data_IF_339903988905
#
_entry.id   IF_339903988905
#
_cell.length_a   1.000
_cell.length_b   1.000
_cell.length_c   1.000
_cell.angle_alpha   90.00
_cell.angle_beta   90.00
_cell.angle_gamma   90.00
#
_symmetry.space_group_name_H-M   'P 1'
#
loop_
_entity.id
_entity.type
_entity.pdbx_description
1 polymer ?
#
# COMPACT_ATOMS: atom_id res chain seq x y z
N UNK A 1 31.45 5.12 2.62
CA UNK A 1 30.07 6.00 2.67
C UNK A 1 29.66 4.35 4.02
N UNK A 2 29.39 4.61 5.41
CA UNK A 2 28.91 3.92 5.93
C UNK A 2 27.25 3.57 6.07
N UNK A 3 26.96 2.05 6.65
CA UNK A 3 25.67 1.83 6.40
C UNK A 3 24.09 2.91 7.00
N UNK A 4 24.96 3.40 8.14
CA UNK A 4 23.94 4.48 8.59
C UNK A 4 23.47 5.98 7.18
N UNK A 5 24.88 6.31 6.85
CA UNK A 5 24.77 7.06 5.44
C UNK A 5 23.53 6.79 4.62
N UNK A 6 23.70 5.67 4.11
CA UNK A 6 23.59 4.72 3.17
C UNK A 6 21.64 4.27 3.52
N UNK A 7 21.52 4.22 4.76
CA UNK A 7 20.06 4.16 5.24
C UNK A 7 19.28 5.62 4.96
N UNK A 8 19.76 6.04 5.68
CA UNK A 8 19.32 7.69 5.86
C UNK A 8 18.86 8.70 4.47
N UNK A 9 20.40 7.95 3.24
CA UNK A 9 19.40 8.12 2.11
C UNK A 9 18.51 7.36 1.51
N UNK A 10 18.22 6.44 1.85
CA UNK A 10 17.18 5.60 1.42
C UNK A 10 16.26 5.95 1.52
N UNK A 11 16.20 6.68 3.25
CA UNK A 11 14.91 6.87 3.85
C UNK A 11 14.53 7.82 3.40
N UNK A 12 15.44 9.32 3.39
CA UNK A 12 15.21 10.65 1.93
C UNK A 12 13.98 10.34 1.45
N UNK A 13 14.96 9.34 0.25
CA UNK A 13 14.31 9.18 -1.50
C UNK A 13 12.95 8.49 -1.68
N UNK A 14 12.73 7.66 0.16
CA UNK A 14 11.33 7.11 0.16
C UNK A 14 10.44 8.29 0.77
N UNK A 15 11.08 8.96 1.50
CA UNK A 15 10.05 10.10 2.31
C UNK A 15 9.88 10.73 0.92
N UNK A 16 10.84 11.50 0.30
CA UNK A 16 10.40 12.35 -0.68
C UNK A 16 9.59 11.76 -1.96
N UNK A 17 9.41 10.52 -2.41
CA UNK A 17 9.15 9.55 -3.51
C UNK A 17 9.77 9.96 -4.83
N UNK A 18 10.90 9.94 -4.27
CA UNK A 18 12.27 10.17 -6.02
C UNK A 18 11.90 8.77 -6.48
N UNK A 19 11.33 8.21 -7.37
CA UNK A 19 11.40 7.67 -8.25
C UNK A 19 12.70 7.37 -9.00
N UNK A 20 12.77 8.56 -9.86
CA UNK A 20 14.24 8.38 -10.25
C UNK A 20 15.73 7.98 -9.36
N UNK A 21 15.81 8.22 -8.21
CA UNK A 21 16.66 8.01 -7.32
C UNK A 21 16.11 6.33 -6.60
N UNK A 22 15.30 6.03 -6.60
CA UNK A 22 14.85 4.52 -6.61
C UNK A 22 15.23 3.91 -7.25
N UNK A 23 14.78 4.02 -8.61
CA UNK A 23 15.25 2.87 -9.43
C UNK A 23 16.44 2.76 -9.83
N UNK A 24 17.67 3.78 -9.51
CA UNK A 24 18.85 4.02 -9.22
C UNK A 24 19.78 2.93 -8.87
N UNK A 25 19.14 3.08 -7.64
CA UNK A 25 19.81 2.18 -6.30
C UNK A 25 20.63 0.85 -6.74
N UNK A 26 22.10 0.38 -6.46
CA UNK A 26 22.63 -0.43 -6.93
C UNK A 26 23.11 -1.65 -5.80
N UNK A 27 21.83 -1.73 -4.79
CA UNK A 27 22.20 -1.93 -3.28
C UNK A 27 22.61 -3.55 -3.22
N UNK A 28 23.19 -3.95 -2.50
CA UNK A 28 23.35 -5.53 -2.49
C UNK A 28 23.39 -5.97 -0.92
N UNK A 29 22.63 -7.35 -0.84
CA UNK A 29 22.79 -7.43 0.71
C UNK A 29 23.58 -8.14 1.49
N UNK A 30 23.90 -7.98 2.81
CA UNK A 30 24.63 -8.18 3.67
C UNK A 30 24.80 -9.40 3.83
N UNK A 31 25.71 -10.78 3.81
CA UNK A 31 25.60 -12.04 4.36
C UNK A 31 25.48 -12.25 5.65
N UNK A 32 24.81 -13.14 6.93
CA UNK A 32 24.83 -12.94 8.35
C UNK A 32 26.31 -13.53 8.39
N UNK A 33 26.70 -14.77 7.71
CA UNK A 33 28.23 -14.95 8.03
C UNK A 33 28.98 -13.85 8.30
N UNK A 34 28.68 -12.50 8.05
CA UNK A 34 30.12 -11.73 8.01
C UNK A 34 29.74 -10.80 9.47
N UNK A 35 29.08 -11.51 10.25
CA UNK A 35 28.72 -10.44 11.41
C UNK A 35 29.29 -10.94 12.48
N UNK A 36 30.21 -10.39 13.35
CA UNK A 36 30.83 -10.13 14.04
C UNK A 36 30.70 -9.67 15.49
N UNK A 37 30.21 -8.82 15.35
CA UNK A 37 29.41 -7.62 16.74
C UNK A 37 28.47 -7.71 16.55
N UNK A 38 27.21 -7.83 17.76
CA UNK A 38 25.91 -7.84 18.09
C UNK A 38 25.55 -6.48 17.89
N UNK A 39 26.27 -5.35 17.72
CA UNK A 39 25.68 -4.07 16.63
C UNK A 39 25.59 -3.72 15.61
N UNK A 40 26.68 -4.29 15.23
CA UNK A 40 26.85 -4.37 13.70
C UNK A 40 25.49 -5.18 12.99
N UNK A 41 25.12 -6.35 14.21
CA UNK A 41 23.52 -7.23 13.29
C UNK A 41 22.40 -6.29 13.17
N UNK A 42 22.18 -5.51 14.24
CA UNK A 42 21.10 -4.63 14.02
C UNK A 42 21.16 -3.72 12.92
N UNK A 43 22.53 -3.24 12.85
CA UNK A 43 22.55 -2.36 11.66
C UNK A 43 22.21 -2.57 10.32
N UNK A 44 22.91 -4.19 9.79
CA UNK A 44 22.86 -4.92 9.02
C UNK A 44 21.27 -5.71 8.62
N UNK A 45 20.63 -5.79 9.32
CA UNK A 45 19.73 -6.25 9.62
C UNK A 45 18.07 -4.95 9.16
N UNK A 46 18.59 -3.72 9.78
CA UNK A 46 18.01 -2.71 9.37
C UNK A 46 18.40 -2.12 7.81
N UNK A 47 19.93 -2.03 7.15
CA UNK A 47 20.17 -2.20 5.86
C UNK A 47 19.59 -3.41 5.15
N UNK A 48 19.85 -4.10 5.62
CA UNK A 48 18.80 -5.52 4.35
C UNK A 48 17.32 -5.34 4.23
N UNK A 49 16.75 -5.08 5.50
CA UNK A 49 15.39 -4.54 5.51
C UNK A 49 14.68 -3.40 4.26
N UNK A 50 15.63 -2.54 4.03
CA UNK A 50 15.53 -1.20 3.42
C UNK A 50 16.07 -1.15 1.92
N UNK A 51 17.37 -2.20 1.58
CA UNK A 51 17.42 -2.86 0.40
C UNK A 51 16.36 -3.69 -0.09
N UNK A 52 16.18 -4.34 0.43
CA UNK A 52 14.94 -5.59 0.12
C UNK A 52 13.80 -4.34 0.08
N UNK A 53 12.82 -3.79 0.70
CA UNK A 53 12.10 -2.91 0.21
C UNK A 53 11.90 -2.02 -1.18
N UNK A 54 13.84 -1.56 -1.33
CA UNK A 54 13.95 -1.13 -2.57
C UNK A 54 13.47 -1.95 -4.09
N UNK A 55 13.92 -3.18 -3.94
CA UNK A 55 13.93 -4.75 -4.41
C UNK A 55 12.56 -4.21 -4.65
N UNK A 56 11.95 -4.76 -3.85
CA UNK A 56 10.28 -4.65 -3.83
C UNK A 56 9.16 -3.44 -4.72
N UNK A 57 9.62 -2.08 -4.61
CA UNK A 57 9.45 -1.08 -4.97
C UNK A 57 9.34 -1.17 -6.68
N UNK A 58 11.00 -1.34 -6.78
CA UNK A 58 11.39 -1.18 -8.53
C UNK A 58 10.95 -2.34 -8.60
N UNK A 59 10.43 -3.99 -8.72
CA UNK A 59 9.42 -4.81 -9.26
C UNK A 59 8.09 -4.15 -9.46
N UNK A 60 7.78 -3.44 -8.33
CA UNK A 60 6.29 -3.08 -8.62
C UNK A 60 6.36 -1.67 -9.81
N UNK A 61 7.10 -0.64 -9.89
CA UNK A 61 7.65 0.02 -10.90
C UNK A 61 7.72 -0.61 -11.77
N UNK A 62 8.62 -1.29 -11.90
CA UNK A 62 8.39 -2.15 -13.24
C UNK A 62 7.83 -2.73 -14.16
N UNK A 63 6.45 -3.45 -13.52
CA UNK A 63 5.38 -3.90 -13.98
C UNK A 63 3.94 -2.90 -14.07
N UNK A 64 4.61 -1.79 -14.44
CA UNK A 64 3.56 -0.61 -13.84
C UNK A 64 3.40 0.51 -15.28
N UNK A 65 3.90 -0.06 -16.37
CA UNK A 65 4.18 0.49 -17.51
C UNK A 65 2.69 1.25 -18.22
N UNK A 66 2.25 2.69 -18.38
CA UNK A 66 1.48 2.98 -19.17
C UNK A 66 0.23 3.38 -17.35
N UNK A 67 1.03 2.77 -16.31
CA UNK A 67 0.05 3.21 -14.78
C UNK A 67 0.37 4.44 -14.45
N UNK A 68 -0.43 5.20 -14.04
CA UNK A 68 -0.18 6.34 -12.78
C UNK A 68 0.14 5.70 -11.41
N UNK A 69 1.01 5.96 -11.09
CA UNK A 69 1.34 5.76 -9.56
C UNK A 69 1.69 6.80 -8.67
N UNK A 70 1.14 5.85 -7.50
CA UNK A 70 1.20 7.14 -6.17
C UNK A 70 2.52 5.99 -5.25
N UNK A 71 2.93 6.80 -4.76
CA UNK A 71 4.32 5.93 -3.84
C UNK A 71 3.97 7.23 -2.32
N UNK A 72 3.56 6.67 -1.34
CA UNK A 72 4.02 7.21 -0.03
C UNK A 72 4.95 6.56 1.09
N UNK A 73 5.53 7.03 1.88
CA UNK A 73 5.97 6.19 2.59
C UNK A 73 5.99 6.91 4.11
N UNK A 74 5.81 5.62 4.90
CA UNK A 74 5.55 6.07 6.40
C UNK A 74 6.45 5.19 7.52
N UNK A 75 6.68 5.92 8.49
CA UNK A 75 7.55 5.49 9.59
C UNK A 75 6.46 4.13 9.87
N UNK A 76 6.87 2.87 10.18
CA UNK A 76 6.29 2.07 11.35
C UNK A 76 7.25 1.35 11.75
N UNK A 77 7.01 0.90 13.23
CA UNK A 77 7.47 0.07 14.53
C UNK A 77 9.03 -0.03 14.50
N UNK A 78 9.86 0.61 15.15
CA UNK A 78 11.36 0.85 15.34
C UNK A 78 12.18 1.81 14.17
N UNK A 79 11.12 2.68 13.54
CA UNK A 79 11.66 3.17 12.46
C UNK A 79 11.98 3.17 11.41
N UNK A 80 11.05 1.42 10.86
CA UNK A 80 11.26 0.90 9.62
C UNK A 80 10.37 1.91 8.73
N UNK A 81 10.97 2.28 7.51
CA UNK A 81 9.70 2.86 6.41
C UNK A 81 9.01 1.67 5.98
N UNK A 82 7.79 2.10 6.08
CA UNK A 82 6.87 1.27 4.86
C UNK A 82 6.81 2.06 3.56
N UNK A 83 6.19 1.42 2.70
CA UNK A 83 5.43 2.18 1.48
C UNK A 83 4.54 1.77 1.37
N UNK A 84 3.56 2.89 1.43
CA UNK A 84 1.88 2.60 0.34
C UNK A 84 2.32 2.94 -0.93
N UNK A 85 2.31 1.97 -1.98
CA UNK A 85 2.01 2.31 -3.14
C UNK A 85 0.79 1.88 -3.82
N UNK A 86 0.39 2.43 -4.71
CA UNK A 86 -1.12 2.36 -5.63
C UNK A 86 -0.93 2.94 -7.24
N UNK A 87 -1.24 1.81 -7.65
CA UNK A 87 -1.19 2.11 -9.44
C UNK A 87 -3.13 2.26 -10.06
N UNK A 88 -3.13 3.07 -11.05
CA UNK A 88 -4.29 2.96 -11.45
C UNK A 88 -4.11 3.28 -13.24
N UNK A 89 -4.76 2.74 -14.15
CA UNK A 89 -4.60 2.64 -15.88
C UNK A 89 -5.94 3.58 -15.97
N UNK A 90 -6.11 4.61 -16.25
CA UNK A 90 -7.17 5.65 -16.61
C UNK A 90 -7.55 5.38 -17.63
N UNK A 91 -6.56 5.30 -18.50
CA UNK A 91 -6.43 5.14 -20.44
C UNK A 91 -6.74 3.43 -20.38
N UNK A 92 -7.27 2.22 -19.66
CA UNK A 92 -8.03 1.57 -20.00
C UNK A 92 -9.45 1.49 -20.22
N UNK A 93 -9.58 1.13 -21.45
CA UNK A 93 -10.70 1.40 -22.18
C UNK A 93 -11.86 -0.30 -21.73
N UNK A 94 -12.00 -0.26 -20.46
CA UNK A 94 -12.99 -1.06 -19.70
C UNK A 94 -14.13 -0.60 -18.78
N UNK A 95 -14.91 -1.41 -18.85
CA UNK A 95 -16.54 -0.91 -18.04
C UNK A 95 -15.88 -0.67 -16.67
N UNK A 96 -14.86 -1.30 -15.97
CA UNK A 96 -13.91 -1.32 -14.88
C UNK A 96 -12.65 -1.32 -14.86
N UNK A 97 -11.94 -0.22 -13.81
CA UNK A 97 -10.30 0.20 -14.62
C UNK A 97 -9.87 -0.49 -12.99
N UNK A 98 -9.21 -1.21 -13.07
CA UNK A 98 -7.88 -1.93 -12.18
C UNK A 98 -7.15 -0.93 -11.36
N UNK A 99 -7.49 -1.10 -10.27
CA UNK A 99 -6.85 -0.16 -8.82
C UNK A 99 -6.15 -0.98 -7.67
N UNK A 100 -5.02 -0.88 -8.00
CA UNK A 100 -4.21 -1.65 -6.79
C UNK A 100 -3.17 -0.87 -6.07
N UNK A 101 -3.63 -1.36 -4.72
CA UNK A 101 -3.06 -0.59 -3.47
C UNK A 101 -2.59 -1.75 -2.43
N UNK A 102 -0.99 -1.43 -2.12
CA UNK A 102 0.04 -2.40 -1.69
C UNK A 102 0.78 -1.73 -0.38
N UNK A 103 0.36 -2.25 0.46
CA UNK A 103 1.99 -1.93 1.57
C UNK A 103 2.93 -3.10 1.71
N UNK A 104 3.86 -2.10 0.57
CA UNK A 104 5.33 -2.75 0.74
C UNK A 104 6.84 -2.67 1.88
N UNK A 105 7.11 -4.24 2.36
CA UNK A 105 8.16 -3.92 3.86
C UNK A 105 8.87 -4.17 3.15
N UNK A 106 10.02 -4.35 3.95
CA UNK A 106 11.47 -5.10 3.81
C UNK A 106 11.38 -6.89 4.24
N UNK A 107 9.90 -7.40 4.65
CA UNK A 107 9.54 -8.72 4.78
C UNK A 107 9.16 -8.94 3.46
N UNK A 108 9.51 -10.37 3.21
CA UNK A 108 8.27 -11.16 2.78
C UNK A 108 7.09 -11.14 2.46
N UNK A 109 6.20 -11.00 3.87
CA UNK A 109 4.99 -9.99 3.76
C UNK A 109 4.91 -9.03 3.53
N UNK A 110 3.43 -9.14 2.57
CA UNK A 110 3.01 -8.39 1.28
C UNK A 110 1.33 -7.95 2.01
N UNK A 111 0.83 -7.08 1.90
CA UNK A 111 -0.61 -6.79 2.60
C UNK A 111 -1.42 -5.68 1.15
N UNK A 112 -2.61 -6.17 0.90
CA UNK A 112 -2.87 -5.62 -0.29
C UNK A 112 -4.30 -5.39 -0.48
N UNK A 113 -4.77 -4.43 -0.59
CA UNK A 113 -6.14 -3.94 -1.39
C UNK A 113 -6.48 -3.78 -3.18
N UNK A 114 -7.27 -4.93 -3.84
CA UNK A 114 -7.44 -4.87 -4.86
C UNK A 114 -8.73 -4.62 -5.37
N UNK A 115 -8.57 -3.66 -6.42
CA UNK A 115 -9.78 -3.18 -6.38
C UNK A 115 -10.69 -2.83 -7.64
N UNK A 116 -11.78 -2.30 -8.29
CA UNK A 116 -11.65 -1.93 -9.41
C UNK A 116 -13.34 -0.53 -9.40
N UNK A 117 -12.65 0.44 -10.15
CA UNK A 117 -13.14 1.27 -10.32
C UNK A 117 -14.03 1.45 -11.33
N UNK A 118 -15.69 1.82 -11.44
CA UNK A 118 -16.51 2.04 -12.09
C UNK A 118 -16.56 3.66 -12.52
N UNK A 119 -16.28 4.20 -13.44
CA UNK A 119 -16.09 5.54 -13.82
C UNK A 119 -17.82 6.33 -13.41
N UNK A 120 -18.57 5.49 -14.01
CA UNK A 120 -20.33 5.89 -14.42
C UNK A 120 -20.88 5.89 -13.04
N UNK A 121 -20.60 5.14 -12.10
CA UNK A 121 -20.89 4.73 -10.73
C UNK A 121 -20.54 5.98 -9.62
N UNK A 122 -19.03 6.31 -10.16
CA UNK A 122 -18.56 7.14 -9.01
C UNK A 122 -17.77 6.11 -7.97
N UNK A 123 -17.81 4.96 -8.07
CA UNK A 123 -18.11 3.70 -7.04
C UNK A 123 -16.12 2.80 -7.67
N UNK A 124 -15.18 2.73 -6.31
CA UNK A 124 -14.65 2.06 -6.60
C UNK A 124 -15.35 0.85 -5.42
N UNK A 125 -14.76 -0.44 -6.38
CA UNK A 125 -15.36 -1.96 -5.69
C UNK A 125 -13.97 -2.47 -4.91
N UNK A 126 -13.92 -2.78 -4.10
CA UNK A 126 -12.97 -3.83 -3.04
C UNK A 126 -12.92 -5.27 -3.24
N UNK A 127 -12.06 -5.44 -4.35
CA UNK A 127 -12.11 -7.20 -4.77
C UNK A 127 -11.96 -8.05 -3.57
N UNK A 128 -10.42 -7.31 -3.22
CA UNK A 128 -10.09 -8.43 -2.56
C UNK A 128 -9.01 -7.74 -1.18
N UNK A 129 -9.11 -8.11 0.35
CA UNK A 129 -8.32 -7.17 0.78
C UNK A 129 -7.37 -8.33 2.40
N UNK A 130 -6.36 -8.01 1.74
CA UNK A 130 -5.73 -9.50 2.79
C UNK A 130 -4.38 -8.29 3.29
N UNK A 131 -4.24 -8.82 4.69
CA UNK A 131 -2.95 -8.19 5.28
C UNK A 131 -2.57 -9.37 5.65
N UNK A 132 -0.94 -9.55 5.41
CA UNK A 132 0.16 -10.41 5.21
C UNK A 132 -0.09 -10.80 6.73
N UNK A 133 0.18 -10.06 8.07
CA UNK A 133 0.29 -11.17 9.22
C UNK A 133 -0.93 -10.26 10.01
N UNK A 134 -1.90 -11.07 10.73
CA UNK A 134 -2.76 -11.54 11.60
C UNK A 134 -2.45 -9.89 12.65
N UNK A 135 -3.10 -8.95 13.14
CA UNK A 135 -2.98 -8.08 14.54
C UNK A 135 -1.07 -7.83 14.67
N UNK A 136 -0.29 -7.32 13.13
CA UNK A 136 0.51 -7.06 13.39
C UNK A 136 0.64 -4.62 12.91
N UNK A 137 -0.74 -4.63 12.35
CA UNK A 137 -1.72 -3.58 11.98
C UNK A 137 -1.29 -2.84 9.88
N UNK A 138 -0.60 -4.05 9.58
CA UNK A 138 -0.55 -3.75 8.37
C UNK A 138 -1.87 -3.35 7.28
N UNK A 139 -2.89 -4.14 8.05
CA UNK A 139 -4.63 -4.09 7.28
C UNK A 139 -5.08 -2.62 7.56
N UNK A 140 -4.45 -2.44 9.16
CA UNK A 140 -5.02 -0.94 9.27
C UNK A 140 -4.07 0.25 8.56
N UNK A 141 -2.92 0.36 8.13
CA UNK A 141 -2.46 0.91 7.69
C UNK A 141 -2.86 1.10 6.10
N UNK A 142 -3.57 -0.07 5.60
CA UNK A 142 -3.58 1.09 4.18
C UNK A 142 -5.43 1.41 5.08
N UNK A 143 -6.18 1.02 5.39
CA UNK A 143 -8.09 1.40 6.09
C UNK A 143 -7.16 2.70 6.78
N UNK A 144 -6.42 3.19 7.35
CA UNK A 144 -6.49 4.39 7.97
C UNK A 144 -5.69 5.41 7.27
N UNK A 145 -5.62 5.12 5.85
CA UNK A 145 -4.69 6.11 5.06
C UNK A 145 -5.42 5.93 3.35
N UNK A 146 -6.69 5.12 3.16
CA UNK A 146 -7.58 5.13 2.39
C UNK A 146 -7.91 6.08 1.97
N UNK A 147 -8.41 7.31 2.91
CA UNK A 147 -9.11 8.62 2.18
C UNK A 147 -8.14 9.09 1.68
N UNK A 148 -7.01 9.52 2.06
CA UNK A 148 -5.48 10.24 1.27
C UNK A 148 -5.15 9.74 0.47
N UNK A 149 -5.36 7.70 0.20
CA UNK A 149 -5.01 7.16 -1.60
C UNK A 149 -5.99 7.94 -2.38
N UNK A 150 -7.10 7.96 -1.69
CA UNK A 150 -8.77 7.81 -2.69
C UNK A 150 -8.11 9.40 -3.12
N UNK A 151 -7.97 10.08 -2.56
CA UNK A 151 -7.92 11.57 -2.72
C UNK A 151 -6.79 11.63 -3.93
N UNK A 152 -5.94 11.09 -3.96
CA UNK A 152 -4.47 11.27 -4.81
C UNK A 152 -4.84 10.35 -6.51
N UNK A 153 -5.93 9.50 -5.93
CA UNK A 153 -6.83 8.71 -7.27
C UNK A 153 -7.39 9.74 -8.14
N UNK A 154 -8.11 10.45 -7.04
CA UNK A 154 -9.64 11.32 -7.87
C UNK A 154 -8.93 12.62 -8.41
N UNK A 155 -7.52 13.04 -7.82
CA UNK A 155 -6.59 13.80 -8.39
C UNK A 155 -5.83 13.33 -10.21
N UNK A 156 -5.55 12.21 -9.92
CA UNK A 156 -5.14 11.35 -11.64
C UNK A 156 -6.76 11.45 -12.36
N UNK A 157 -7.58 10.59 -12.06
CA UNK A 157 -8.98 10.53 -12.38
C UNK A 157 -9.42 12.07 -12.46
N UNK A 158 -9.94 12.88 -12.22
CA UNK A 158 -9.91 14.61 -12.94
C UNK A 158 -8.60 14.91 -14.03
N UNK A 159 -8.13 15.04 -13.53
CA UNK A 159 -6.62 14.57 -15.23
C UNK A 159 -7.08 14.02 -16.37
N UNK A 160 -7.69 12.71 -16.57
CA UNK A 160 -8.14 12.24 -17.67
C UNK A 160 -9.75 12.21 -17.76
N UNK A 161 -9.79 13.03 -17.17
CA UNK A 161 -11.87 13.77 -17.84
C UNK A 161 -12.55 12.41 -16.81
N UNK A 162 -11.81 11.56 -16.18
CA UNK A 162 -13.02 10.87 -15.61
C UNK A 162 -13.56 11.28 -14.22
N UNK A 163 -14.71 10.76 -13.60
CA UNK A 163 -15.32 11.42 -12.02
C UNK A 163 -14.88 10.88 -11.12
N UNK A 164 -14.93 11.62 -9.95
CA UNK A 164 -14.38 11.00 -8.92
C UNK A 164 -15.12 9.82 -7.64
N UNK A 165 -14.10 9.12 -7.60
CA UNK A 165 -14.55 8.04 -7.13
C UNK A 165 -16.01 8.60 -5.48
N UNK A 166 -16.66 8.54 -5.07
CA UNK A 166 -17.74 9.18 -4.13
C UNK A 166 -17.96 7.79 -3.49
N UNK A 167 -17.97 6.50 -3.86
CA UNK A 167 -18.72 5.50 -3.09
C UNK A 167 -17.44 4.46 -2.87
N UNK A 168 -17.15 3.68 -1.85
CA UNK A 168 -16.52 1.99 -1.73
C UNK A 168 -17.65 1.54 -1.22
N UNK A 169 -17.57 0.30 -2.36
CA UNK A 169 -18.01 -1.04 -2.01
C UNK A 169 -17.28 -2.32 -1.76
N UNK A 170 -18.03 -3.36 -1.43
CA UNK A 170 -17.35 -4.54 -1.50
C UNK A 170 -18.24 -5.59 -1.17
N UNK A 171 -17.81 -6.86 -0.75
CA UNK A 171 -18.50 -7.97 -0.07
C UNK A 171 -17.15 -8.21 1.23
N UNK A 172 -17.57 -8.35 1.76
CA UNK A 172 -16.65 -8.66 3.22
C UNK A 172 -16.72 -10.34 3.44
N UNK A 173 -16.21 -11.14 3.05
CA UNK A 173 -15.59 -12.57 3.33
C UNK A 173 -14.75 -12.79 4.11
N UNK A 174 -14.85 -13.32 5.44
CA UNK A 174 -14.05 -13.96 6.56
C UNK A 174 -13.55 -15.06 6.11
N UNK A 175 -12.34 -15.36 6.61
CA UNK A 175 -11.81 -16.71 6.65
C UNK A 175 -11.71 -16.85 7.81
N UNK A 176 -12.49 -17.67 8.17
CA UNK A 176 -12.70 -18.35 9.95
C UNK A 176 -11.25 -18.85 10.20
N UNK A 177 -9.87 -19.07 9.73
CA UNK A 177 -9.57 -19.63 10.40
C UNK A 177 -8.12 -18.41 10.74
N UNK A 178 -8.55 -17.26 10.21
CA UNK A 178 -7.60 -15.93 10.52
C UNK A 178 -8.76 -14.81 11.26
N UNK A 179 -9.84 -14.68 11.13
CA UNK A 179 -10.46 -13.80 12.03
C UNK A 179 -11.99 -14.16 11.48
N UNK A 180 -12.83 -14.18 12.41
CA UNK A 180 -13.84 -14.28 12.22
C UNK A 180 -14.69 -13.27 11.63
N UNK A 181 -15.96 -13.53 11.01
CA UNK A 181 -16.87 -12.52 10.55
C UNK A 181 -16.97 -11.17 11.52
N UNK A 182 -17.81 -11.55 12.35
CA UNK A 182 -18.05 -10.55 13.63
C UNK A 182 -16.62 -9.88 13.83
N UNK A 183 -15.80 -10.33 13.94
CA UNK A 183 -14.77 -9.13 13.84
C UNK A 183 -13.98 -8.69 13.25
N UNK A 184 -14.43 -9.43 12.23
CA UNK A 184 -14.57 -8.66 10.61
C UNK A 184 -15.15 -7.22 10.06
N UNK A 185 -16.70 -7.75 10.56
CA UNK A 185 -17.58 -6.65 10.50
C UNK A 185 -17.09 -5.52 11.44
N UNK A 186 -16.72 -5.88 12.55
CA UNK A 186 -16.21 -4.58 13.53
C UNK A 186 -15.30 -4.13 13.13
N UNK A 187 -14.30 -3.97 12.43
CA UNK A 187 -13.33 -3.88 12.05
C UNK A 187 -13.76 -2.97 10.65
N UNK A 188 -14.75 -3.17 9.69
CA UNK A 188 -14.94 -2.45 8.82
C UNK A 188 -15.83 -0.92 9.13
N UNK A 189 -16.76 -1.68 10.09
CA UNK A 189 -17.30 -0.47 10.83
C UNK A 189 -16.60 0.47 11.46
N UNK A 190 -15.64 0.27 12.24
CA UNK A 190 -14.34 1.12 12.94
C UNK A 190 -13.71 1.93 11.57
N UNK A 191 -13.89 1.80 10.34
CA UNK A 191 -12.82 2.16 9.47
C UNK A 191 -14.11 3.36 8.29
N UNK A 192 -15.41 3.20 8.83
CA UNK A 192 -16.64 3.75 8.40
C UNK A 192 -17.51 3.26 7.76
N UNK A 193 -17.16 1.68 7.70
CA UNK A 193 -18.13 1.18 6.42
C UNK A 193 -19.69 0.84 7.27
N UNK A 194 -20.15 1.34 6.65
CA UNK A 194 -22.01 -0.01 6.80
C UNK A 194 -21.51 -1.07 6.45
N UNK A 195 -22.84 -2.06 7.19
CA UNK A 195 -21.96 -3.45 6.89
C UNK A 195 -23.43 -4.18 6.89
N UNK A 196 -24.15 -4.55 6.12
CA UNK A 196 -25.37 -5.20 5.73
C UNK A 196 -25.68 -5.78 6.07
N UNK A 197 -26.93 -7.02 6.39
CA UNK A 197 -26.88 -8.88 6.15
C UNK A 197 -26.85 -9.13 5.42
N UNK A 198 -26.00 -8.73 4.22
CA UNK A 198 -25.68 -9.94 3.26
C UNK A 198 -24.36 -10.00 3.00
N UNK A 199 -23.43 -9.16 4.08
CA UNK A 199 -22.17 -8.64 4.13
C UNK A 199 -21.76 -7.80 2.87
N UNK A 200 -22.28 -7.09 2.04
CA UNK A 200 -21.85 -6.12 1.69
C UNK A 200 -21.47 -4.72 1.97
N UNK A 201 -20.32 -4.44 1.73
CA UNK A 201 -19.94 -3.11 2.65
C UNK A 201 -19.96 -2.23 1.57
N UNK A 202 -20.49 -1.10 2.42
CA UNK A 202 -20.59 0.57 1.77
C UNK A 202 -19.62 1.56 2.80
N UNK A 203 -19.24 2.58 1.98
CA UNK A 203 -18.74 3.76 2.62
C UNK A 203 -19.16 5.09 1.78
N UNK A 204 -19.90 5.77 2.04
CA UNK A 204 -19.74 7.04 0.99
C UNK A 204 -18.87 8.37 1.75
N UNK A 205 -18.26 8.82 0.74
CA UNK A 205 -17.36 9.67 0.78
C UNK A 205 -17.55 11.09 1.01
N UNK A 206 -18.19 11.86 2.07
CA UNK A 206 -18.45 13.46 1.53
C UNK A 206 -17.56 13.88 1.10
N UNK A 207 -18.09 14.81 0.02
CA UNK A 207 -17.43 15.74 -0.39
C UNK A 207 -16.66 16.87 1.17
N UNK A 208 -15.26 16.57 1.03
CA UNK A 208 -14.52 17.61 1.37
C UNK A 208 -14.81 19.32 0.65
N UNK A 209 -15.53 19.86 1.48
CA UNK A 209 -15.99 21.02 0.51
C UNK A 209 -14.53 21.58 0.70
#
# INVERSE_FOLDING_TARGET
MNSIDIISKIKKDLINNDIKAIQKYKLQLIKDCNIRDTNDKELIKCYNYHVKLIRKIKKYLKGSTGYDIIINAKEHQKSNLITLVSKINPNEINIGISVDIRLLTGSRDESYMDCTYYPSQSTIYINDFRSSISNRGYGKIILDNLDEILEHLNKILEKHCLNRIMIIRGKMIANKHIISEENLKKMYIKYGFEVDNSNNILKVLNEII
#
